data_IF_991851967971
#
_entry.id   IF_991851967971
#
_cell.length_a   1.000
_cell.length_b   1.000
_cell.length_c   1.000
_cell.angle_alpha   90.00
_cell.angle_beta   90.00
_cell.angle_gamma   90.00
#
_symmetry.space_group_name_H-M   'P 1'
#
loop_
_entity.id
_entity.type
_entity.pdbx_description
1 polymer ?
#
# COMPACT_ATOMS: atom_id res chain seq x y z
N UNK A 1 -84.71 -29.64 -27.96
CA UNK A 1 -83.63 -28.17 -28.25
C UNK A 1 -82.90 -28.80 -26.33
N UNK A 2 -83.88 -28.30 -25.90
CA UNK A 2 -83.49 -28.55 -24.07
C UNK A 2 -82.85 -29.50 -23.58
N UNK A 3 -83.09 -30.53 -23.98
CA UNK A 3 -82.39 -32.15 -23.79
C UNK A 3 -81.28 -32.38 -24.39
N UNK A 4 -80.92 -31.47 -25.14
CA UNK A 4 -79.45 -31.78 -26.15
C UNK A 4 -78.71 -30.77 -25.16
N UNK A 5 -79.58 -29.37 -24.86
CA UNK A 5 -78.49 -28.36 -24.48
C UNK A 5 -78.05 -28.94 -23.43
N UNK A 6 -78.80 -29.67 -21.83
CA UNK A 6 -78.65 -30.27 -20.94
C UNK A 6 -77.56 -31.59 -21.55
N UNK A 7 -77.43 -32.07 -22.05
CA UNK A 7 -76.30 -33.19 -22.37
C UNK A 7 -75.33 -32.50 -22.76
N UNK A 8 -75.19 -31.33 -23.48
CA UNK A 8 -74.09 -30.58 -23.96
C UNK A 8 -73.47 -29.98 -22.91
N UNK A 9 -74.09 -29.69 -21.54
CA UNK A 9 -73.62 -28.98 -20.43
C UNK A 9 -72.69 -30.02 -19.82
N UNK A 10 -73.34 -31.00 -19.56
CA UNK A 10 -73.50 -32.05 -18.70
C UNK A 10 -71.61 -32.86 -19.16
N UNK A 11 -71.51 -33.06 -20.77
CA UNK A 11 -70.40 -33.37 -21.24
C UNK A 11 -69.39 -32.36 -21.60
N UNK A 12 -69.87 -31.40 -21.45
CA UNK A 12 -68.62 -30.28 -21.10
C UNK A 12 -68.19 -29.90 -19.62
N UNK A 13 -68.55 -30.18 -19.14
CA UNK A 13 -68.46 -30.16 -17.57
C UNK A 13 -67.73 -31.42 -16.98
N UNK A 14 -67.80 -32.54 -17.64
CA UNK A 14 -67.26 -34.07 -17.65
C UNK A 14 -66.22 -33.64 -18.18
N UNK A 15 -66.07 -33.50 -19.38
CA UNK A 15 -64.56 -33.15 -20.24
C UNK A 15 -63.65 -32.31 -19.35
N UNK A 16 -64.09 -30.79 -19.12
CA UNK A 16 -63.54 -29.40 -18.26
C UNK A 16 -62.79 -30.29 -16.97
N UNK A 17 -63.87 -31.30 -16.23
CA UNK A 17 -63.31 -31.97 -14.77
C UNK A 17 -62.44 -33.20 -15.49
N UNK A 18 -62.51 -33.81 -16.48
CA UNK A 18 -61.25 -35.03 -16.76
C UNK A 18 -59.90 -34.66 -17.04
N UNK A 19 -60.06 -32.90 -17.90
CA UNK A 19 -58.70 -32.92 -18.20
C UNK A 19 -58.24 -31.73 -17.25
N UNK A 20 -58.55 -30.91 -16.22
CA UNK A 20 -58.37 -29.82 -15.38
C UNK A 20 -57.59 -30.92 -14.42
N UNK A 21 -58.31 -31.90 -13.75
CA UNK A 21 -57.49 -32.62 -12.66
C UNK A 21 -56.48 -33.07 -12.69
N UNK A 22 -56.09 -33.71 -13.80
CA UNK A 22 -54.87 -34.59 -13.99
C UNK A 22 -53.77 -33.65 -14.46
N UNK A 23 -54.08 -32.02 -14.69
CA UNK A 23 -53.72 -30.72 -14.95
C UNK A 23 -52.99 -30.64 -13.54
N UNK A 24 -54.40 -30.15 -12.86
CA UNK A 24 -53.87 -30.11 -11.54
C UNK A 24 -52.87 -30.86 -10.82
N UNK A 25 -53.51 -32.34 -10.44
CA UNK A 25 -52.31 -33.09 -10.55
C UNK A 25 -50.80 -32.91 -10.66
N UNK A 26 -50.72 -32.44 -11.97
CA UNK A 26 -49.42 -32.71 -12.55
C UNK A 26 -48.99 -31.21 -11.61
N UNK A 27 -49.48 -30.07 -11.64
CA UNK A 27 -48.45 -29.08 -10.97
C UNK A 27 -48.17 -29.35 -9.60
N UNK A 28 -49.47 -29.64 -8.75
CA UNK A 28 -49.13 -30.45 -7.39
C UNK A 28 -48.15 -30.97 -7.06
N UNK A 29 -48.01 -32.32 -8.13
CA UNK A 29 -46.49 -33.15 -7.74
C UNK A 29 -45.29 -32.35 -8.39
N UNK A 30 -45.38 -31.46 -9.76
CA UNK A 30 -43.92 -30.61 -9.97
C UNK A 30 -43.46 -29.80 -8.50
N UNK A 31 -44.30 -29.08 -8.40
CA UNK A 31 -44.41 -28.40 -7.29
C UNK A 31 -43.83 -28.84 -6.06
N UNK A 32 -44.40 -30.40 -5.42
CA UNK A 32 -43.71 -30.65 -4.63
C UNK A 32 -42.51 -31.38 -4.88
N UNK A 33 -42.21 -32.06 -5.81
CA UNK A 33 -41.00 -32.63 -6.23
C UNK A 33 -39.83 -31.20 -6.27
N UNK A 34 -40.77 -30.20 -6.77
CA UNK A 34 -39.65 -29.00 -6.84
C UNK A 34 -38.81 -28.85 -5.15
N UNK A 35 -40.17 -28.49 -4.59
CA UNK A 35 -39.71 -28.19 -2.97
C UNK A 35 -38.83 -29.02 -2.54
N UNK A 36 -39.65 -30.55 -2.63
CA UNK A 36 -38.28 -31.38 -2.05
C UNK A 36 -37.20 -31.38 -2.29
N UNK A 37 -36.39 -30.83 -3.71
CA UNK A 37 -35.22 -30.94 -4.61
C UNK A 37 -34.42 -29.65 -3.74
N UNK A 38 -35.77 -28.54 -3.37
CA UNK A 38 -34.83 -27.17 -2.71
C UNK A 38 -34.59 -27.67 -1.31
N UNK A 39 -35.18 -28.38 -0.71
CA UNK A 39 -34.82 -28.72 0.95
C UNK A 39 -33.59 -29.49 1.15
N UNK A 40 -33.34 -30.40 -0.05
CA UNK A 40 -32.20 -31.15 -0.23
C UNK A 40 -31.07 -30.47 -0.40
N UNK A 41 -31.08 -29.81 -1.40
CA UNK A 41 -30.08 -28.57 -1.40
C UNK A 41 -29.91 -27.83 -0.62
N UNK A 42 -30.54 -27.09 0.05
CA UNK A 42 -30.28 -26.08 1.56
C UNK A 42 -29.64 -27.01 2.65
N UNK A 43 -30.36 -28.36 2.75
CA UNK A 43 -29.89 -28.61 4.06
C UNK A 43 -28.15 -29.97 3.57
N UNK A 44 -28.34 -29.46 2.22
CA UNK A 44 -26.73 -30.64 2.08
C UNK A 44 -25.80 -29.42 1.71
N UNK A 45 -26.15 -27.81 1.31
CA UNK A 45 -25.25 -26.81 1.48
C UNK A 45 -25.06 -26.19 2.89
N UNK A 46 -25.68 -26.56 3.67
CA UNK A 46 -25.81 -26.48 5.31
C UNK A 46 -24.69 -26.85 5.89
N UNK A 47 -25.17 -28.15 5.28
CA UNK A 47 -24.33 -29.12 6.20
C UNK A 47 -22.77 -29.63 6.05
N UNK A 48 -22.48 -29.10 5.05
CA UNK A 48 -21.15 -29.10 4.15
C UNK A 48 -20.41 -27.60 4.56
N UNK A 49 -21.46 -26.77 4.45
CA UNK A 49 -20.54 -25.14 5.08
C UNK A 49 -19.98 -24.95 5.64
N UNK A 50 -20.77 -25.75 6.85
CA UNK A 50 -20.52 -25.10 8.56
C UNK A 50 -19.68 -25.86 8.92
N UNK A 51 -19.01 -26.99 8.63
CA UNK A 51 -17.84 -27.45 8.95
C UNK A 51 -16.62 -26.99 8.55
N UNK A 52 -17.09 -26.38 6.88
CA UNK A 52 -15.77 -25.51 6.09
C UNK A 52 -15.66 -23.92 7.24
N UNK A 53 -17.06 -23.24 7.46
CA UNK A 53 -16.93 -22.22 8.19
C UNK A 53 -16.31 -22.57 9.44
N UNK A 54 -16.63 -23.52 10.47
CA UNK A 54 -15.86 -23.61 11.62
C UNK A 54 -14.78 -23.84 11.88
N UNK A 55 -13.89 -24.49 10.48
CA UNK A 55 -12.04 -24.65 10.04
C UNK A 55 -12.01 -23.18 9.87
N UNK A 56 -12.27 -22.64 9.36
CA UNK A 56 -11.94 -21.12 8.72
C UNK A 56 -11.98 -20.27 10.33
N UNK A 57 -12.77 -20.50 10.82
CA UNK A 57 -12.77 -19.80 11.91
C UNK A 57 -11.88 -19.80 12.72
N UNK A 58 -11.75 -21.60 13.29
CA UNK A 58 -10.63 -22.01 14.09
C UNK A 58 -9.64 -21.88 13.96
N UNK A 59 -9.14 -21.90 12.52
CA UNK A 59 -7.69 -21.33 11.54
C UNK A 59 -7.45 -20.16 12.07
N UNK A 60 -8.41 -19.13 11.89
CA UNK A 60 -8.56 -17.67 12.31
C UNK A 60 -8.12 -17.21 13.62
N UNK A 61 -8.67 -18.04 14.79
CA UNK A 61 -8.53 -18.21 15.76
C UNK A 61 -7.27 -18.44 16.32
N UNK A 62 -6.57 -19.17 15.95
CA UNK A 62 -5.47 -20.00 16.36
C UNK A 62 -4.04 -18.78 15.47
N UNK A 63 -4.50 -18.71 14.35
CA UNK A 63 -3.52 -17.49 13.77
C UNK A 63 -3.73 -16.30 14.83
N UNK A 64 -4.59 -15.93 14.59
CA UNK A 64 -4.81 -14.62 16.00
C UNK A 64 -3.78 -14.93 17.42
N UNK A 65 -3.71 -16.04 18.09
CA UNK A 65 -3.56 -17.02 19.02
C UNK A 65 -1.84 -16.29 19.04
N UNK A 66 -1.14 -17.43 17.60
CA UNK A 66 0.13 -17.24 17.54
C UNK A 66 1.03 -16.32 17.03
N UNK A 67 0.01 -14.82 16.56
CA UNK A 67 0.77 -14.06 16.45
C UNK A 67 0.97 -13.07 17.88
N UNK A 68 -0.30 -13.02 18.41
CA UNK A 68 -0.53 -12.43 20.20
C UNK A 68 0.55 -12.95 21.12
N UNK A 69 0.96 -14.25 20.93
CA UNK A 69 2.25 -14.72 21.39
C UNK A 69 3.33 -14.04 20.92
N UNK A 70 3.96 -14.48 19.73
CA UNK A 70 5.08 -13.98 19.31
C UNK A 70 5.02 -12.83 19.21
N UNK A 71 4.37 -11.52 19.56
CA UNK A 71 4.30 -10.22 19.54
C UNK A 71 4.71 -10.16 21.59
N UNK A 72 4.15 -10.87 22.05
CA UNK A 72 4.44 -10.81 23.41
C UNK A 72 5.57 -11.48 23.74
N UNK A 73 6.00 -12.26 22.86
CA UNK A 73 7.44 -13.07 23.32
C UNK A 73 8.50 -11.99 22.62
N UNK A 74 8.41 -11.58 21.68
CA UNK A 74 9.34 -10.09 21.29
C UNK A 74 9.71 -9.05 22.22
N UNK A 75 8.24 -8.35 22.55
CA UNK A 75 8.37 -7.51 23.76
C UNK A 75 8.76 -8.16 25.01
N UNK A 76 8.81 -9.13 25.35
CA UNK A 76 9.56 -9.55 26.81
C UNK A 76 10.63 -9.63 26.26
N UNK A 77 11.28 -9.68 25.26
CA UNK A 77 12.60 -10.13 24.61
C UNK A 77 13.42 -8.69 24.67
N UNK A 78 12.63 -7.79 24.47
CA UNK A 78 13.36 -6.70 23.99
C UNK A 78 13.07 -6.25 25.55
N UNK A 79 12.46 -5.89 26.43
CA UNK A 79 12.41 -5.81 27.48
C UNK A 79 13.43 -6.12 29.04
N UNK A 80 13.51 -7.42 28.47
CA UNK A 80 14.88 -8.13 29.30
C UNK A 80 16.43 -8.26 28.53
N UNK A 81 16.32 -8.17 27.03
CA UNK A 81 17.53 -7.91 26.63
C UNK A 81 18.30 -6.59 26.59
N UNK A 82 17.97 -5.29 27.42
CA UNK A 82 18.65 -4.35 27.49
C UNK A 82 19.22 -4.70 29.20
N UNK A 83 20.04 -4.79 29.12
CA UNK A 83 20.90 -4.94 30.56
C UNK A 83 20.78 -3.46 31.21
N UNK A 84 19.95 -3.26 32.54
CA UNK A 84 19.86 -2.38 33.23
C UNK A 84 21.32 -1.83 34.16
N UNK A 85 21.47 -0.83 32.95
CA UNK A 85 23.35 -0.35 33.85
C UNK A 85 24.02 -0.13 32.32
N UNK A 86 23.63 -0.19 31.37
CA UNK A 86 24.60 -0.18 29.77
C UNK A 86 24.29 1.55 29.55
N UNK A 87 24.87 2.68 30.05
CA UNK A 87 24.76 3.80 29.20
C UNK A 87 25.19 3.44 27.56
N UNK A 88 24.81 3.38 26.83
CA UNK A 88 25.25 3.60 25.50
C UNK A 88 25.26 4.75 24.88
N UNK A 89 26.87 4.32 25.06
CA UNK A 89 27.25 6.09 24.24
C UNK A 89 26.81 6.35 22.75
N UNK A 90 25.72 7.33 23.34
CA UNK A 90 24.74 8.11 22.21
C UNK A 90 25.71 8.60 20.75
N UNK A 91 27.04 8.88 21.26
CA UNK A 91 27.92 9.92 20.47
C UNK A 91 28.77 9.02 19.92
N UNK A 92 28.87 7.49 19.60
CA UNK A 92 29.63 6.90 19.19
C UNK A 92 28.56 6.57 17.91
N UNK A 93 27.37 6.57 17.53
CA UNK A 93 26.63 5.94 16.73
C UNK A 93 26.31 7.33 15.59
N UNK A 94 26.58 8.58 16.70
CA UNK A 94 26.14 10.01 15.32
C UNK A 94 27.53 10.17 14.51
N UNK A 95 28.60 9.49 14.51
CA UNK A 95 29.89 9.86 13.78
C UNK A 95 30.25 8.95 12.86
N UNK A 96 29.25 8.32 12.38
CA UNK A 96 28.83 7.05 11.60
C UNK A 96 28.40 7.50 10.36
N UNK A 97 27.29 8.53 11.05
CA UNK A 97 26.39 9.00 9.93
C UNK A 97 26.64 10.30 8.87
N UNK A 98 27.64 10.17 7.97
CA UNK A 98 28.16 10.71 7.14
C UNK A 98 27.19 10.74 6.16
N UNK A 99 25.80 11.21 6.08
CA UNK A 99 24.61 11.11 5.37
C UNK A 99 24.79 11.56 3.57
N UNK A 100 24.64 11.10 2.95
CA UNK A 100 24.75 11.45 1.49
C UNK A 100 24.08 13.08 1.24
N UNK A 101 23.35 13.28 2.25
CA UNK A 101 21.95 14.64 1.59
C UNK A 101 23.25 15.35 2.86
N UNK A 102 22.78 16.76 2.33
CA UNK A 102 22.99 17.83 2.85
C UNK A 102 21.68 18.50 2.89
N UNK A 103 20.99 18.75 4.10
CA UNK A 103 19.99 19.35 4.13
C UNK A 103 20.20 20.82 3.92
N UNK A 104 19.58 21.91 3.29
CA UNK A 104 19.60 23.07 3.25
C UNK A 104 19.01 24.29 3.97
N UNK A 105 18.10 23.44 4.69
CA UNK A 105 16.99 23.79 5.63
C UNK A 105 18.36 24.26 6.97
N UNK A 106 18.06 24.78 7.92
CA UNK A 106 18.56 24.76 9.30
C UNK A 106 17.94 23.79 9.78
N UNK A 107 19.05 22.22 10.04
CA UNK A 107 18.32 21.44 10.66
C UNK A 107 17.97 21.62 11.92
N UNK A 108 17.19 21.86 12.40
CA UNK A 108 16.70 22.62 14.16
C UNK A 108 17.39 21.05 14.55
N UNK A 109 18.87 19.99 15.00
CA UNK A 109 19.21 19.38 15.96
C UNK A 109 19.28 20.30 17.37
N UNK A 110 18.07 20.30 17.83
CA UNK A 110 18.22 20.33 19.46
C UNK A 110 18.64 19.05 19.74
N UNK A 111 19.50 19.09 20.65
CA UNK A 111 20.59 17.99 21.13
C UNK A 111 19.98 17.92 22.75
N UNK A 112 18.53 17.59 23.20
CA UNK A 112 18.08 17.76 24.41
C UNK A 112 18.88 17.07 25.24
N UNK A 113 19.47 17.47 26.33
CA UNK A 113 20.09 16.67 27.41
C UNK A 113 19.60 16.88 28.35
N UNK A 114 18.41 16.09 28.89
CA UNK A 114 17.33 15.81 29.61
C UNK A 114 17.07 14.43 29.81
N UNK A 115 17.32 13.51 30.17
CA UNK A 115 16.05 11.93 29.98
C UNK A 115 14.97 12.47 30.85
N UNK A 116 13.98 11.67 29.91
CA UNK A 116 12.44 12.21 29.87
C UNK A 116 12.42 10.63 30.13
N UNK A 117 11.76 10.29 30.76
CA UNK A 117 10.77 8.71 31.75
C UNK A 117 10.36 8.75 30.14
N UNK A 118 10.28 7.18 29.59
CA UNK A 118 9.88 6.72 28.77
C UNK A 118 8.71 5.68 28.59
N UNK A 119 7.64 6.73 29.33
CA UNK A 119 6.56 5.95 30.02
C UNK A 119 5.14 6.23 29.62
N UNK A 120 5.64 6.70 27.94
CA UNK A 120 3.99 7.35 27.58
C UNK A 120 3.78 7.26 25.91
N UNK A 121 4.92 6.38 25.38
CA UNK A 121 5.28 6.50 23.64
C UNK A 121 4.03 5.78 23.05
N UNK A 122 3.18 5.06 23.60
CA UNK A 122 2.07 4.29 22.95
C UNK A 122 0.14 5.09 22.79
N UNK A 123 0.40 5.96 23.60
CA UNK A 123 -0.99 6.21 23.98
C UNK A 123 -0.68 8.10 23.01
N UNK A 124 0.20 8.60 22.44
CA UNK A 124 0.44 9.64 21.72
C UNK A 124 0.25 9.64 20.19
N UNK A 125 0.06 8.21 19.65
CA UNK A 125 0.25 8.28 18.23
C UNK A 125 -1.83 8.18 18.05
N UNK A 126 -2.39 7.68 18.89
CA UNK A 126 -4.14 7.91 18.20
C UNK A 126 -4.19 9.96 18.62
N UNK A 127 -3.80 10.49 19.42
CA UNK A 127 -4.23 11.73 20.07
C UNK A 127 -3.61 12.54 18.86
N UNK A 128 -1.84 11.93 18.53
CA UNK A 128 -1.30 12.63 17.58
C UNK A 128 -2.28 12.90 15.88
N UNK A 129 -2.82 11.96 15.81
CA UNK A 129 -3.22 12.24 14.68
C UNK A 129 -4.98 12.39 14.73
N UNK A 130 -5.74 12.88 15.75
CA UNK A 130 -6.73 13.56 16.20
C UNK A 130 -6.56 14.91 16.00
N UNK A 131 -5.25 15.62 16.77
CA UNK A 131 -4.96 16.62 16.87
C UNK A 131 -4.14 16.98 15.83
N UNK A 132 -3.51 16.29 14.95
CA UNK A 132 -3.01 16.88 13.47
C UNK A 132 -3.98 17.09 12.67
N UNK A 133 -5.42 16.46 12.70
CA UNK A 133 -6.31 16.72 11.73
C UNK A 133 -7.81 17.53 12.07
N UNK A 134 -7.60 18.27 13.60
CA UNK A 134 -8.92 18.36 14.64
C UNK A 134 -7.84 19.77 14.84
N UNK A 135 -7.15 19.85 15.86
CA UNK A 135 -6.84 20.84 16.62
C UNK A 135 -5.83 21.84 16.11
N UNK A 136 -5.61 22.92 16.93
CA UNK A 136 -4.76 24.22 16.72
C UNK A 136 -3.87 23.33 17.37
N UNK A 137 -2.71 22.97 16.47
CA UNK A 137 -1.33 22.46 17.34
C UNK A 137 -0.24 23.51 18.02
N UNK A 138 -0.71 24.59 17.60
CA UNK A 138 -0.45 26.00 18.88
C UNK A 138 -0.63 25.77 20.06
N UNK A 139 -1.63 25.74 20.32
CA UNK A 139 -2.72 25.28 21.74
C UNK A 139 -2.57 24.30 21.88
N UNK A 140 -2.37 23.04 21.12
CA UNK A 140 -2.66 21.46 21.88
C UNK A 140 -0.96 21.06 22.27
N UNK A 141 0.07 21.92 21.82
CA UNK A 141 1.27 21.48 22.42
C UNK A 141 2.45 22.75 22.65
N UNK A 142 1.70 23.92 22.70
CA UNK A 142 2.29 24.74 23.47
C UNK A 142 3.59 25.93 22.81
N UNK A 143 4.17 26.31 24.34
CA UNK A 143 5.68 27.04 23.81
C UNK A 143 6.99 26.17 23.75
N UNK A 144 6.58 24.68 24.16
CA UNK A 144 7.66 23.97 24.19
C UNK A 144 8.66 23.38 22.80
N UNK A 145 10.02 23.25 22.95
CA UNK A 145 10.71 22.89 22.24
C UNK A 145 10.38 20.93 21.61
N UNK A 146 10.01 21.00 20.72
CA UNK A 146 9.71 19.73 20.32
C UNK A 146 10.66 18.87 19.60
N UNK A 147 10.80 17.52 19.75
CA UNK A 147 11.41 16.52 18.66
C UNK A 147 10.22 15.54 18.03
N UNK A 148 9.95 15.45 16.88
CA UNK A 148 9.25 14.88 16.49
C UNK A 148 10.10 13.74 15.66
N UNK A 149 10.03 12.54 16.08
CA UNK A 149 10.30 11.42 15.37
C UNK A 149 9.26 9.94 15.04
N UNK A 150 9.11 10.16 13.66
CA UNK A 150 7.83 9.84 12.72
C UNK A 150 8.70 9.53 11.66
N UNK A 151 8.20 8.18 10.84
CA UNK A 151 7.95 7.42 10.05
C UNK A 151 7.25 7.58 8.51
N UNK A 152 5.71 8.31 8.98
CA UNK A 152 4.83 8.32 8.60
C UNK A 152 4.44 9.65 7.60
N UNK A 153 3.54 10.25 6.37
CA UNK A 153 3.80 11.47 5.97
C UNK A 153 2.19 11.78 6.37
N UNK A 154 2.13 12.39 7.24
CA UNK A 154 1.23 13.25 7.71
C UNK A 154 0.45 14.67 7.52
N UNK A 155 0.84 14.96 6.44
CA UNK A 155 0.41 16.06 5.76
C UNK A 155 -0.49 16.41 5.05
N UNK A 156 -1.61 15.08 4.59
CA UNK A 156 -3.07 15.33 4.72
C UNK A 156 -4.07 15.37 5.78
N UNK A 157 -3.41 14.92 6.82
CA UNK A 157 -4.26 15.23 8.24
C UNK A 157 -4.07 16.72 8.38
N UNK A 158 -3.05 17.83 8.24
CA UNK A 158 -2.64 19.04 7.93
C UNK A 158 -3.77 19.66 6.66
N UNK A 159 -3.55 19.03 5.90
CA UNK A 159 -4.77 19.82 4.36
C UNK A 159 -5.81 19.57 5.23
N UNK A 160 -6.79 18.77 5.92
CA UNK A 160 -7.85 18.30 6.18
C UNK A 160 -8.13 19.39 7.57
N UNK A 161 -7.29 19.73 8.24
CA UNK A 161 -7.57 20.65 9.50
C UNK A 161 -7.28 21.48 9.26
N UNK A 162 -8.97 21.95 10.12
CA UNK A 162 -9.62 23.65 9.47
C UNK A 162 -8.80 24.33 10.04
N UNK A 163 -7.82 24.48 11.02
CA UNK A 163 -6.68 25.78 11.59
C UNK A 163 -5.67 26.13 10.39
N UNK A 164 -5.43 25.17 9.65
CA UNK A 164 -4.16 25.33 8.89
C UNK A 164 -4.58 24.92 7.00
N UNK A 165 -5.56 24.37 7.11
CA UNK A 165 -6.06 24.14 5.62
C UNK A 165 -6.17 25.31 4.73
N UNK A 166 -6.24 26.42 4.74
CA UNK A 166 -6.11 27.77 4.50
C UNK A 166 -4.89 28.01 4.51
N UNK A 167 -4.27 27.98 5.11
CA UNK A 167 -3.03 28.27 4.69
C UNK A 167 -1.68 27.87 3.93
N UNK A 168 -2.24 26.61 4.23
CA UNK A 168 -1.71 25.14 2.94
C UNK A 168 -1.80 25.34 2.00
N UNK A 169 -3.39 25.47 1.32
CA UNK A 169 -4.05 26.18 0.73
C UNK A 169 -3.41 27.22 -0.41
N UNK A 170 -3.12 28.85 0.21
CA UNK A 170 -2.29 29.67 -0.14
C UNK A 170 -0.86 29.29 -0.52
N UNK A 171 -0.11 28.50 0.56
CA UNK A 171 0.68 28.28 0.21
C UNK A 171 1.03 27.06 -0.57
N UNK A 172 0.57 26.51 -0.94
CA UNK A 172 0.52 24.75 -2.02
C UNK A 172 -0.71 24.90 -2.83
N UNK A 173 -1.05 25.82 -3.58
CA UNK A 173 -2.34 25.94 -4.02
C UNK A 173 -3.01 24.76 -5.13
N UNK A 174 -1.78 23.88 -6.08
CA UNK A 174 -1.73 23.17 -6.16
C UNK A 174 -1.63 21.40 -5.60
N UNK A 175 -2.12 21.48 -3.78
CA UNK A 175 -1.83 20.53 -2.79
C UNK A 175 -0.90 19.64 -3.41
N UNK A 176 0.15 19.81 -3.95
CA UNK A 176 1.63 19.13 -3.87
C UNK A 176 2.94 19.47 -3.41
N UNK A 177 1.91 19.25 -1.60
CA UNK A 177 3.28 20.01 -0.72
C UNK A 177 4.72 19.47 -0.25
N UNK A 178 4.50 17.99 -0.73
CA UNK A 178 5.93 17.21 -0.67
C UNK A 178 6.86 17.75 -2.12
N UNK A 179 6.31 17.57 -3.07
CA UNK A 179 6.95 18.05 -3.84
C UNK A 179 7.43 19.20 -4.10
N UNK A 180 6.84 20.31 -3.73
CA UNK A 180 7.45 21.72 -3.18
C UNK A 180 8.41 21.98 -2.15
N UNK A 181 8.02 20.88 -1.02
CA UNK A 181 8.79 21.01 -0.10
C UNK A 181 10.74 20.51 -0.46
N UNK A 182 10.49 19.29 -0.62
CA UNK A 182 11.37 18.19 -1.37
C UNK A 182 12.15 19.00 -2.29
N UNK A 183 11.53 19.82 -3.52
CA UNK A 183 12.68 20.55 -4.16
C UNK A 183 13.34 21.43 -3.71
N UNK A 184 13.26 22.20 -2.12
CA UNK A 184 13.45 23.46 -1.62
C UNK A 184 14.42 22.96 -0.60
N UNK A 185 13.90 21.35 0.15
CA UNK A 185 14.84 21.48 1.59
C UNK A 185 15.60 20.73 1.20
N UNK A 186 15.82 19.03 0.31
CA UNK A 186 16.47 18.28 -0.37
C UNK A 186 17.84 18.41 -1.45
N UNK A 187 18.86 18.93 -0.77
CA UNK A 187 19.75 18.75 -2.00
C UNK A 187 20.61 17.82 -1.60
N UNK A 188 20.93 17.13 -3.12
CA UNK A 188 21.79 15.77 -3.04
C UNK A 188 23.39 16.71 -2.97
N UNK A 189 24.42 16.09 -2.44
CA UNK A 189 25.49 16.14 -2.67
C UNK A 189 25.84 15.79 -4.24
N UNK A 190 27.11 17.06 -4.68
CA UNK A 190 27.03 17.05 -5.81
C UNK A 190 27.20 15.81 -6.92
N UNK A 191 27.88 14.95 -6.11
CA UNK A 191 28.48 13.34 -7.06
C UNK A 191 26.82 13.06 -7.20
N UNK A 192 26.47 12.89 -6.64
CA UNK A 192 24.96 11.73 -6.65
C UNK A 192 24.14 12.84 -7.70
N UNK A 193 24.12 14.24 -7.66
CA UNK A 193 23.08 14.94 -8.36
C UNK A 193 23.85 14.51 -10.29
N UNK A 194 25.12 14.96 -10.21
CA UNK A 194 25.80 14.29 -11.15
C UNK A 194 25.44 13.01 -11.56
N UNK A 195 26.20 12.16 -11.18
CA UNK A 195 25.55 11.18 -11.75
C UNK A 195 24.04 10.83 -12.28
N UNK A 196 23.32 10.92 -11.58
CA UNK A 196 21.81 11.14 -11.94
C UNK A 196 21.63 11.47 -13.68
N UNK A 197 22.49 13.05 -13.54
CA UNK A 197 22.60 13.83 -14.59
C UNK A 197 23.00 12.89 -15.83
N UNK A 198 24.19 12.42 -15.45
CA UNK A 198 24.93 11.93 -16.57
C UNK A 198 24.38 10.46 -17.19
N UNK A 199 23.27 9.77 -15.94
CA UNK A 199 22.33 8.74 -16.64
C UNK A 199 21.37 9.05 -17.53
N UNK A 200 20.16 10.08 -16.90
CA UNK A 200 19.41 10.19 -17.42
C UNK A 200 19.82 10.99 -18.91
N UNK A 201 21.17 11.79 -19.05
CA UNK A 201 21.34 11.99 -20.52
C UNK A 201 21.51 10.97 -21.64
N UNK A 202 21.63 9.79 -20.96
CA UNK A 202 22.16 8.40 -21.74
C UNK A 202 20.37 7.59 -21.66
N UNK A 203 19.81 7.83 -21.00
CA UNK A 203 18.43 7.56 -20.75
C UNK A 203 17.13 8.17 -21.03
N UNK A 204 16.66 8.34 -21.88
CA UNK A 204 15.23 8.76 -22.15
C UNK A 204 14.39 8.33 -21.16
N UNK A 205 13.55 9.07 -20.29
CA UNK A 205 12.55 8.85 -18.87
C UNK A 205 12.05 7.59 -18.66
N UNK A 206 11.80 6.99 -18.19
CA UNK A 206 11.74 5.29 -17.94
C UNK A 206 10.96 5.14 -16.88
N UNK A 207 10.20 4.10 -16.56
CA UNK A 207 9.11 3.71 -15.46
C UNK A 207 10.10 2.58 -14.49
N UNK A 208 9.75 2.47 -13.24
CA UNK A 208 10.12 1.92 -11.97
C UNK A 208 8.80 0.87 -11.13
N UNK A 209 9.57 -0.25 -11.03
CA UNK A 209 8.49 -1.67 -9.94
C UNK A 209 9.03 -1.70 -8.59
N UNK A 210 8.29 -2.51 -7.68
CA UNK A 210 8.88 -3.11 -5.93
C UNK A 210 7.90 -4.19 -6.16
N UNK A 211 8.13 -5.04 -6.11
CA UNK A 211 8.12 -6.31 -6.63
C UNK A 211 6.55 -7.16 -5.77
N UNK A 212 5.62 -6.81 -6.19
CA UNK A 212 4.21 -7.74 -6.00
C UNK A 212 3.10 -7.34 -6.98
N UNK A 213 2.16 -8.63 -8.14
CA UNK A 213 3.07 -9.36 -8.85
C UNK A 213 3.80 -8.71 -9.74
N UNK A 214 5.40 -8.68 -10.08
CA UNK A 214 5.99 -8.24 -10.69
C UNK A 214 5.70 -8.17 -12.72
N UNK A 215 4.51 -9.13 -13.14
CA UNK A 215 4.39 -9.03 -14.38
C UNK A 215 2.96 -8.33 -14.35
N UNK A 216 1.52 -8.14 -13.33
CA UNK A 216 1.14 -7.01 -13.27
C UNK A 216 1.66 -5.69 -13.81
N UNK A 217 2.86 -5.25 -13.13
CA UNK A 217 3.41 -4.26 -12.81
C UNK A 217 4.31 -4.16 -14.24
N UNK A 218 4.56 -5.08 -14.74
CA UNK A 218 5.24 -5.17 -16.21
C UNK A 218 4.42 -4.57 -17.26
N UNK A 219 3.06 -5.16 -17.39
CA UNK A 219 2.18 -5.08 -18.19
C UNK A 219 1.74 -3.57 -18.25
N UNK A 220 1.42 -3.19 -16.79
CA UNK A 220 0.92 -1.98 -16.34
C UNK A 220 2.03 -0.42 -16.84
N UNK A 221 3.32 -0.52 -17.19
CA UNK A 221 4.20 0.30 -17.61
C UNK A 221 4.36 -0.14 -18.95
N UNK A 222 3.99 -1.55 -19.52
CA UNK A 222 3.94 -1.51 -21.18
C UNK A 222 3.11 -0.83 -21.72
N UNK A 223 1.47 -0.91 -20.98
CA UNK A 223 0.42 0.04 -20.96
C UNK A 223 0.94 1.39 -20.95
N UNK A 224 1.38 1.70 -20.09
CA UNK A 224 1.82 3.44 -19.90
C UNK A 224 2.58 4.10 -20.48
N UNK A 225 3.50 3.09 -21.57
CA UNK A 225 4.45 3.88 -22.15
C UNK A 225 4.19 3.96 -23.23
N UNK A 226 2.88 2.80 -23.56
CA UNK A 226 2.65 2.60 -25.60
C UNK A 226 1.78 3.89 -25.45
N UNK A 227 0.93 4.40 -24.06
CA UNK A 227 0.48 5.24 -24.46
C UNK A 227 0.97 6.85 -24.11
N UNK A 228 1.87 7.23 -23.53
CA UNK A 228 2.55 8.40 -23.10
C UNK A 228 3.69 8.20 -24.44
N UNK A 229 4.43 7.57 -25.33
CA UNK A 229 4.93 8.00 -26.47
C UNK A 229 4.34 7.23 -27.87
N UNK A 230 3.21 7.04 -28.03
CA UNK A 230 2.61 6.36 -28.93
C UNK A 230 3.50 5.11 -29.79
N UNK A 231 4.61 4.75 -29.47
CA UNK A 231 5.35 3.33 -29.79
C UNK A 231 6.14 2.71 -28.82
N UNK A 232 6.20 1.92 -28.59
CA UNK A 232 6.29 1.12 -27.16
C UNK A 232 7.98 0.40 -27.46
N UNK A 233 8.57 0.78 -28.68
CA UNK A 233 9.89 0.40 -29.04
C UNK A 233 10.92 1.51 -28.88
N UNK A 234 10.20 3.12 -28.22
CA UNK A 234 11.17 4.36 -28.12
C UNK A 234 10.58 4.90 -26.65
N UNK A 235 10.59 3.90 -25.91
CA UNK A 235 10.71 3.18 -24.17
C UNK A 235 11.38 3.34 -23.84
N UNK A 236 12.22 3.41 -23.03
CA UNK A 236 13.03 2.83 -22.21
C UNK A 236 12.51 3.05 -20.91
N UNK A 237 12.97 1.49 -19.99
CA UNK A 237 12.33 1.55 -18.81
C UNK A 237 13.62 1.52 -17.71
N UNK A 238 13.25 2.70 -16.85
CA UNK A 238 14.61 2.72 -15.58
C UNK A 238 13.91 1.37 -14.60
N UNK A 239 14.83 0.64 -14.19
CA UNK A 239 14.37 -0.30 -12.81
C UNK A 239 15.49 -0.11 -11.92
N UNK A 240 14.73 0.47 -10.78
CA UNK A 240 15.37 0.81 -9.26
C UNK A 240 14.64 -0.54 -8.16
N UNK A 241 15.19 -1.58 -7.97
CA UNK A 241 14.18 -3.23 -7.57
C UNK A 241 15.78 -3.25 -6.63
N UNK A 242 15.67 -3.54 -4.89
CA UNK A 242 16.63 -3.97 -4.07
C UNK A 242 16.69 -5.92 -4.83
N UNK A 243 16.16 -6.51 -5.58
CA UNK A 243 16.44 -7.87 -5.66
C UNK A 243 16.77 -8.29 -7.37
N UNK A 244 17.75 -8.63 -7.20
CA UNK A 244 18.58 -9.14 -8.16
C UNK A 244 17.74 -10.12 -9.49
N UNK A 245 16.90 -10.99 -9.12
CA UNK A 245 15.91 -12.12 -9.67
C UNK A 245 14.68 -11.02 -10.39
N UNK A 246 13.83 -10.19 -9.52
CA UNK A 246 12.95 -9.06 -9.79
C UNK A 246 13.62 -8.09 -11.06
N UNK A 247 14.83 -7.76 -11.17
CA UNK A 247 15.89 -7.40 -12.07
C UNK A 247 15.47 -8.05 -13.24
N UNK A 248 16.12 -9.54 -13.00
CA UNK A 248 16.28 -10.40 -13.99
C UNK A 248 14.95 -10.87 -14.88
N UNK A 249 13.73 -10.73 -14.36
CA UNK A 249 12.73 -10.81 -14.96
C UNK A 249 11.54 -9.88 -15.33
N UNK A 250 12.30 -8.66 -14.46
CA UNK A 250 11.25 -7.33 -15.21
C UNK A 250 11.98 -6.84 -16.99
N UNK A 251 14.12 -7.29 -16.73
CA UNK A 251 14.71 -6.90 -17.91
C UNK A 251 13.82 -7.86 -19.64
N UNK A 252 13.56 -8.99 -18.86
CA UNK A 252 12.84 -10.15 -19.67
C UNK A 252 11.58 -9.68 -19.94
N UNK A 253 10.79 -9.28 -19.61
CA UNK A 253 9.08 -9.05 -19.65
C UNK A 253 9.07 -7.27 -20.82
N UNK A 254 10.03 -6.51 -20.29
CA UNK A 254 10.00 -4.99 -20.95
C UNK A 254 10.66 -5.28 -22.21
N UNK A 255 11.86 -5.90 -21.87
CA UNK A 255 13.19 -5.77 -22.74
C UNK A 255 13.95 -4.52 -23.09
N UNK A 256 13.39 -3.53 -23.10
CA UNK A 256 14.44 -1.89 -23.31
C UNK A 256 14.51 -1.64 -21.79
N UNK A 257 15.31 -2.52 -20.47
CA UNK A 257 15.54 -1.98 -19.40
C UNK A 257 16.99 -1.72 -19.35
N UNK A 258 16.71 -0.24 -18.36
CA UNK A 258 18.38 0.19 -18.09
C UNK A 258 18.03 0.14 -16.54
N UNK A 259 19.35 -0.02 -15.67
CA UNK A 259 18.87 0.28 -14.52
C UNK A 259 20.28 0.52 -13.45
N UNK A 260 20.76 0.33 -12.76
CA UNK A 260 21.55 1.29 -12.04
C UNK A 260 22.88 0.33 -11.92
N UNK A 261 24.02 0.58 -12.61
CA UNK A 261 25.02 -0.67 -13.01
C UNK A 261 25.70 -0.57 -11.77
N UNK A 262 25.75 0.94 -10.71
CA UNK A 262 26.56 0.63 -9.89
C UNK A 262 26.32 0.39 -8.23
N UNK A 263 25.19 -0.55 -8.98
CA UNK A 263 24.75 -1.30 -7.67
C UNK A 263 25.74 -2.49 -6.99
N UNK A 264 26.82 -2.42 -6.43
CA UNK A 264 27.03 -3.26 -5.40
C UNK A 264 26.15 -4.42 -4.80
N UNK A 265 25.91 -5.65 -5.14
CA UNK A 265 24.71 -6.30 -4.06
C UNK A 265 25.60 -7.29 -2.91
N UNK A 266 26.69 -6.68 -2.37
CA UNK A 266 27.34 -7.08 -1.58
C UNK A 266 26.97 -6.05 -0.09
N UNK A 267 27.27 -4.74 -1.09
CA UNK A 267 26.65 -3.44 0.08
C UNK A 267 25.49 -3.26 0.67
N UNK A 268 25.42 -3.43 1.78
CA UNK A 268 23.83 -3.46 2.98
C UNK A 268 23.68 -2.15 3.20
N UNK A 269 22.20 -1.65 2.82
CA UNK A 269 22.12 -0.20 3.37
C UNK A 269 22.11 0.15 4.92
N UNK A 270 21.64 0.74 5.37
CA UNK A 270 21.72 1.73 6.96
C UNK A 270 21.08 -0.26 7.50
N UNK A 271 19.84 -0.46 6.78
CA UNK A 271 18.99 -1.25 7.51
C UNK A 271 19.78 -2.97 7.77
N UNK A 272 20.46 -3.50 6.92
CA UNK A 272 20.71 -4.67 6.47
C UNK A 272 20.12 -4.86 5.25
N UNK A 273 19.56 -4.39 4.79
CA UNK A 273 18.95 -4.79 3.37
C UNK A 273 19.97 -4.90 2.03
N UNK A 274 19.51 -5.86 1.40
CA UNK A 274 20.20 -5.59 -0.08
C UNK A 274 20.04 -4.98 -0.57
N UNK A 275 20.83 -4.71 -2.25
CA UNK A 275 20.31 -4.13 -3.14
C UNK A 275 21.41 -2.71 -3.37
N UNK A 276 22.45 -2.33 -2.21
CA UNK A 276 23.39 -1.65 -2.31
C UNK A 276 23.76 -0.60 -0.87
N UNK A 277 24.26 0.58 -1.08
CA UNK A 277 24.27 1.73 -0.02
C UNK A 277 23.05 2.69 -0.01
N UNK A 278 23.20 3.03 0.86
CA UNK A 278 22.47 4.74 0.77
C UNK A 278 21.98 5.37 -0.42
N UNK A 279 23.49 5.15 -0.40
CA UNK A 279 24.03 6.47 -1.63
C UNK A 279 23.43 5.98 -3.11
N UNK A 280 23.65 5.00 -3.63
CA UNK A 280 23.22 3.69 -4.52
C UNK A 280 21.34 4.07 -4.27
N UNK A 281 20.74 3.90 -3.58
CA UNK A 281 19.60 3.86 -3.04
C UNK A 281 18.88 5.62 -3.56
N UNK A 282 19.73 6.12 -3.12
CA UNK A 282 19.39 7.85 -3.30
C UNK A 282 19.46 7.84 -4.82
N UNK A 283 20.75 7.49 -5.11
CA UNK A 283 20.67 7.69 -6.83
C UNK A 283 19.53 7.42 -7.37
N UNK A 284 18.92 5.49 -7.13
CA UNK A 284 18.10 5.84 -7.82
C UNK A 284 16.45 6.24 -7.48
N UNK A 285 16.22 6.39 -6.07
CA UNK A 285 15.12 7.55 -5.74
C UNK A 285 15.05 8.79 -6.64
N UNK A 286 16.86 9.37 -7.25
CA UNK A 286 16.83 10.73 -8.18
C UNK A 286 16.32 10.16 -9.43
N UNK A 287 16.89 9.14 -9.97
CA UNK A 287 16.88 9.15 -11.50
C UNK A 287 14.90 8.08 -11.30
N UNK A 288 14.25 7.66 -10.50
CA UNK A 288 12.92 7.86 -10.65
C UNK A 288 12.00 8.99 -10.49
N UNK A 289 12.66 10.10 -9.50
CA UNK A 289 11.86 11.61 -9.69
C UNK A 289 12.04 12.40 -10.90
N UNK A 290 12.91 11.29 -12.02
CA UNK A 290 13.48 12.15 -13.70
C UNK A 290 12.91 11.57 -14.25
N UNK A 291 12.15 10.62 -13.76
CA UNK A 291 11.36 9.93 -15.20
C UNK A 291 9.70 10.60 -15.89
N UNK A 292 9.68 10.55 -16.98
CA UNK A 292 8.48 10.82 -17.58
C UNK A 292 7.22 10.66 -16.50
N UNK A 293 6.95 9.46 -16.20
CA UNK A 293 5.98 8.31 -16.07
C UNK A 293 6.20 7.36 -15.01
N UNK A 294 5.97 7.20 -13.72
CA UNK A 294 6.25 6.03 -13.37
C UNK A 294 4.95 5.32 -12.47
N UNK A 295 5.65 4.01 -12.66
CA UNK A 295 4.92 3.29 -11.80
C UNK A 295 5.66 2.68 -10.64
N UNK A 296 5.13 2.80 -9.36
CA UNK A 296 4.80 2.29 -7.80
C UNK A 296 4.87 1.12 -7.39
N UNK A 297 5.17 0.52 -6.14
CA UNK A 297 4.22 -0.32 -5.41
C UNK A 297 3.60 0.04 -4.62
N UNK A 298 2.40 -0.36 -4.77
CA UNK A 298 1.58 0.38 -3.47
C UNK A 298 2.09 -0.30 -2.00
N UNK A 299 1.82 0.85 -0.77
CA UNK A 299 2.89 0.88 -0.08
C UNK A 299 4.14 1.24 -0.05
N UNK A 300 4.60 1.42 -1.20
CA UNK A 300 6.37 1.61 -1.03
C UNK A 300 6.20 2.80 -0.93
N UNK A 301 7.18 3.56 0.30
CA UNK A 301 7.51 5.03 0.45
C UNK A 301 8.33 5.28 -0.97
N UNK A 302 9.28 4.65 -0.99
CA UNK A 302 10.05 4.82 -2.49
C UNK A 302 9.74 5.27 -2.98
N UNK A 303 9.19 4.47 -4.05
CA UNK A 303 8.08 5.12 -5.11
C UNK A 303 7.81 6.47 -4.98
N UNK A 304 6.87 6.80 -3.87
CA UNK A 304 6.15 7.79 -3.38
C UNK A 304 6.96 8.79 -3.50
N UNK A 305 7.80 8.89 -2.73
CA UNK A 305 8.81 9.89 -2.52
C UNK A 305 9.61 10.16 -3.85
N UNK A 306 10.13 9.14 -4.70
CA UNK A 306 10.41 9.71 -6.16
C UNK A 306 9.23 10.48 -6.56
N UNK A 307 8.05 10.10 -6.68
CA UNK A 307 6.82 10.33 -7.66
C UNK A 307 6.39 11.72 -7.07
N UNK A 308 6.75 12.46 -5.72
CA UNK A 308 6.60 13.53 -5.64
C UNK A 308 7.82 14.49 -4.98
N UNK A 309 8.81 14.07 -5.25
CA UNK A 309 10.03 15.20 -6.14
C UNK A 309 10.33 15.35 -7.13
N UNK A 310 9.46 14.10 -7.97
CA UNK A 310 9.25 14.48 -9.48
C UNK A 310 8.48 15.56 -10.04
N UNK A 311 7.24 15.29 -9.44
CA UNK A 311 6.04 16.36 -9.38
C UNK A 311 5.33 15.29 -10.27
N UNK A 312 5.16 13.99 -10.16
CA UNK A 312 4.34 12.75 -11.10
C UNK A 312 3.07 12.69 -10.17
#
# INVERSE_FOLDING_TARGET
FFCFFFLFVIFFFFSFSFFSFPFCLFFFFFFFFFSFFFFFFFFFFSFFSFPVCLFLFLFLFLCFLSFSCSFSFSFFYILFSFPRGTQVDTTGLLSHMATPVEFVMPAMFVQTRTAYEYRAVTHVFHDMLAALALDDLERAYGEHHWAIGHWDYFVPFLQANPHYRDTLRRWFPDGQVAHRVLRRAVRMKSGIEDRARIFAAKTPPGFTFDPAPIRSFANAALNLGAFSSGDPSNVTYFLAADDDGVRGEMGRLLGNVRYNSDIDWNDVGANGDPGGSDATALLDLRLLSLSDELVVTFGSTFGQWAASWGGL
#
